data_IF_524635038696
#
_entry.id   IF_524635038696
#
_cell.length_a   1.000
_cell.length_b   1.000
_cell.length_c   1.000
_cell.angle_alpha   90.00
_cell.angle_beta   90.00
_cell.angle_gamma   90.00
#
_symmetry.space_group_name_H-M   'P 1'
#
loop_
_entity.id
_entity.type
_entity.pdbx_description
1 polymer ?
#
# COMPACT_ATOMS: atom_id res chain seq x y z
N UNK A 1 15.48 4.86 10.66
CA UNK A 1 15.34 4.68 9.71
C UNK A 1 16.22 5.17 8.04
N UNK A 2 17.87 5.60 8.64
CA UNK A 2 18.10 6.51 7.42
C UNK A 2 18.57 5.15 6.50
N UNK A 3 18.93 3.81 7.20
CA UNK A 3 18.95 2.95 6.06
C UNK A 3 18.31 2.47 4.55
N UNK A 4 16.90 2.75 5.06
CA UNK A 4 15.86 2.06 4.40
C UNK A 4 15.91 3.06 3.11
N UNK A 5 15.71 4.36 3.82
CA UNK A 5 15.68 5.71 2.72
C UNK A 5 17.53 5.91 1.93
N UNK A 6 18.73 5.59 2.43
CA UNK A 6 19.31 5.56 1.72
C UNK A 6 19.61 4.43 0.81
N UNK A 7 18.59 3.08 1.07
CA UNK A 7 18.63 1.91 0.25
C UNK A 7 17.64 2.52 -0.71
N UNK A 8 16.83 3.41 -1.20
CA UNK A 8 15.90 3.55 -1.69
C UNK A 8 16.13 2.94 -3.21
N UNK A 9 15.33 2.70 -4.11
CA UNK A 9 15.59 2.57 -5.03
C UNK A 9 14.48 2.30 -6.07
N UNK A 10 14.06 3.60 -7.01
CA UNK A 10 13.21 3.63 -8.10
C UNK A 10 13.00 2.61 -9.43
N UNK A 11 13.83 1.94 -9.30
CA UNK A 11 13.74 0.91 -10.59
C UNK A 11 12.76 -0.05 -9.51
N UNK A 12 12.41 -0.47 -8.36
CA UNK A 12 11.22 -1.15 -7.29
C UNK A 12 10.24 -0.51 -7.61
N UNK A 13 9.99 0.38 -7.62
CA UNK A 13 8.70 1.10 -8.18
C UNK A 13 7.44 0.32 -8.92
N UNK A 14 7.48 0.09 -9.46
CA UNK A 14 7.01 -0.91 -10.62
C UNK A 14 6.37 -1.77 -9.89
N UNK A 15 7.06 -2.35 -9.27
CA UNK A 15 6.94 -4.17 -8.26
C UNK A 15 6.32 -3.71 -7.64
N UNK A 16 5.52 -2.56 -6.77
CA UNK A 16 5.29 -2.67 -5.49
C UNK A 16 3.71 -3.15 -5.23
N UNK A 17 3.36 -3.84 -4.50
CA UNK A 17 1.49 -4.33 -4.75
C UNK A 17 0.88 -3.09 -4.37
N UNK A 18 1.51 -1.82 -3.48
CA UNK A 18 -0.04 -0.89 -3.16
C UNK A 18 -0.22 -0.19 -4.52
N UNK A 19 0.40 -0.76 -6.38
CA UNK A 19 0.39 -0.30 -7.43
C UNK A 19 -1.24 -0.74 -7.78
N UNK A 20 -1.38 -2.28 -7.65
CA UNK A 20 -1.46 -3.16 -8.67
C UNK A 20 -2.54 -4.48 -7.54
N UNK A 21 -2.58 -4.29 -6.25
CA UNK A 21 -3.39 -4.96 -5.17
C UNK A 21 -3.80 -3.91 -4.19
N UNK A 22 -4.87 -4.84 -4.01
CA UNK A 22 -5.95 -4.28 -2.60
C UNK A 22 -5.75 -4.94 -1.49
N UNK A 23 -5.41 -4.70 -0.02
CA UNK A 23 -5.69 -5.37 1.15
C UNK A 23 -6.95 -5.29 1.84
N UNK A 24 -7.68 -6.28 2.05
CA UNK A 24 -9.00 -6.12 2.55
C UNK A 24 -8.90 -6.80 4.00
N UNK A 25 -9.34 -5.84 5.47
CA UNK A 25 -9.85 -6.73 6.37
C UNK A 25 -10.69 -7.93 6.57
N UNK A 26 -10.98 -8.04 7.55
CA UNK A 26 -12.47 -8.83 8.33
C UNK A 26 -13.26 -8.39 7.95
N UNK A 27 -13.37 -6.84 8.31
CA UNK A 27 -14.42 -6.04 8.45
C UNK A 27 -15.37 -5.29 7.32
N UNK A 28 -14.16 -6.15 5.85
CA UNK A 28 -14.54 -5.44 4.69
C UNK A 28 -13.47 -3.66 4.60
N UNK A 29 -13.26 -3.05 4.96
CA UNK A 29 -12.42 -2.49 4.95
C UNK A 29 -11.09 -2.41 3.83
N UNK A 30 -10.78 -1.30 2.77
CA UNK A 30 -9.86 -1.45 1.85
C UNK A 30 -8.76 -0.54 2.24
N UNK A 31 -7.60 -1.39 1.82
CA UNK A 31 -5.95 -0.59 2.41
C UNK A 31 -5.69 -0.62 1.09
N UNK A 32 -4.42 0.13 0.52
CA UNK A 32 -3.31 0.21 -0.12
C UNK A 32 -2.41 -1.52 -0.42
N UNK A 33 -2.16 -1.40 0.39
CA UNK A 33 -1.47 -3.01 1.06
C UNK A 33 -1.72 -3.51 2.04
N UNK A 34 -1.07 -4.35 2.68
CA UNK A 34 -0.96 -5.53 3.82
C UNK A 34 -0.69 -4.65 5.11
N UNK A 35 0.80 -4.07 4.38
CA UNK A 35 1.45 -3.06 5.43
C UNK A 35 0.69 -2.03 5.80
N UNK A 36 -0.01 -1.26 4.71
CA UNK A 36 -0.91 -0.47 5.31
C UNK A 36 -2.14 -1.18 6.28
N UNK A 37 -2.54 -2.12 6.08
CA UNK A 37 -3.67 -3.06 6.64
C UNK A 37 -3.19 -2.61 8.18
N UNK A 38 -1.66 -3.47 8.43
CA UNK A 38 -1.45 -3.93 9.85
C UNK A 38 -1.08 -2.59 10.72
N UNK A 39 -1.02 -1.14 9.47
CA UNK A 39 -1.23 0.21 10.32
C UNK A 39 -2.46 0.89 10.50
N UNK A 40 -3.23 0.03 10.36
CA UNK A 40 -4.87 0.61 9.86
C UNK A 40 -4.80 2.14 9.04
N UNK A 41 -4.05 2.16 8.52
CA UNK A 41 -3.87 3.19 7.09
C UNK A 41 -5.20 2.91 5.94
N UNK A 42 -6.39 2.84 6.50
CA UNK A 42 -7.26 2.66 5.24
C UNK A 42 -7.83 3.81 3.98
N UNK A 43 -7.80 2.96 3.12
CA UNK A 43 -8.23 4.29 1.92
C UNK A 43 -9.49 4.84 2.25
N UNK A 44 -9.68 6.47 1.66
CA UNK A 44 -10.54 7.21 1.87
C UNK A 44 -11.80 7.07 0.89
N UNK A 45 -12.98 6.90 0.94
CA UNK A 45 -13.62 7.52 0.16
C UNK A 45 -13.62 8.58 -0.56
N UNK A 46 -13.03 9.18 -1.87
CA UNK A 46 -12.50 10.07 -2.59
C UNK A 46 -13.61 11.45 -2.29
N UNK A 47 -14.93 11.00 -2.51
CA UNK A 47 -15.85 12.05 -1.93
C UNK A 47 -16.69 11.96 -0.60
N UNK A 48 -17.08 11.15 -0.05
CA UNK A 48 -17.49 10.64 1.18
C UNK A 48 -16.55 11.04 2.36
N UNK A 49 -15.26 10.46 2.30
CA UNK A 49 -14.21 10.74 3.37
C UNK A 49 -13.99 9.62 4.39
N UNK A 50 -15.10 9.39 4.51
CA UNK A 50 -15.18 8.14 5.19
C UNK A 50 -14.36 6.43 5.12
N UNK A 51 -13.92 5.50 5.79
CA UNK A 51 -12.73 5.18 5.58
C UNK A 51 -13.47 3.84 4.03
N UNK A 52 -13.15 3.33 3.38
CA UNK A 52 -13.70 2.62 2.21
C UNK A 52 -13.75 1.21 2.50
N UNK A 53 -15.40 1.25 2.51
CA UNK A 53 -15.53 -0.81 2.61
C UNK A 53 -16.00 -1.37 1.52
N UNK A 54 -15.55 -2.65 1.08
CA UNK A 54 -15.65 -3.02 -0.31
C UNK A 54 -16.79 -3.45 -0.80
N UNK A 55 -18.21 -3.02 0.26
CA UNK A 55 -19.21 -2.85 -0.76
C UNK A 55 -19.24 -1.83 -1.86
N UNK A 56 -18.35 -0.91 -1.61
CA UNK A 56 -18.78 0.08 -2.18
C UNK A 56 -17.60 0.74 -3.74
N UNK A 57 -16.59 -0.28 -3.01
CA UNK A 57 -15.47 -0.40 -4.56
C UNK A 57 -15.93 -0.52 -5.50
N UNK A 58 -16.44 -1.09 -6.31
CA UNK A 58 -17.26 -0.94 -7.49
C UNK A 58 -18.15 -0.10 -7.83
N UNK A 59 -18.52 0.83 -6.95
CA UNK A 59 -19.31 2.13 -7.17
C UNK A 59 -18.62 3.57 -7.11
N UNK A 60 -17.35 3.36 -7.01
CA UNK A 60 -15.99 4.17 -6.08
C UNK A 60 -15.22 4.32 -7.38
N UNK A 61 -14.72 5.35 -7.88
CA UNK A 61 -13.32 4.97 -9.20
C UNK A 61 -12.55 5.55 -8.27
N UNK A 62 -11.55 4.69 -8.22
CA UNK A 62 -10.37 4.43 -7.51
C UNK A 62 -8.80 4.52 -8.78
N UNK A 63 -9.42 5.24 -9.73
CA UNK A 63 -8.25 5.26 -10.56
C UNK A 63 -7.78 6.54 -9.86
N UNK A 64 -6.72 7.28 -10.24
CA UNK A 64 -5.66 8.26 -9.36
C UNK A 64 -5.63 8.80 -8.38
N UNK A 65 -6.27 7.59 -7.51
CA UNK A 65 -5.96 7.71 -5.87
C UNK A 65 -4.77 7.68 -5.31
N UNK A 66 -4.46 8.79 -4.50
CA UNK A 66 -2.87 8.14 -4.41
C UNK A 66 -2.60 7.35 -3.02
N UNK A 67 -1.67 6.29 -3.27
CA UNK A 67 -1.43 5.41 -2.38
C UNK A 67 -1.19 6.07 -1.01
N UNK A 68 -1.46 5.82 0.40
CA UNK A 68 -1.26 6.24 1.66
C UNK A 68 0.30 5.75 1.48
N UNK A 69 1.26 6.54 1.65
CA UNK A 69 2.35 6.51 2.31
C UNK A 69 2.82 6.56 3.93
N UNK A 70 4.27 5.70 4.06
CA UNK A 70 4.59 6.71 5.62
C UNK A 70 5.96 5.88 5.67
N UNK A 71 6.49 5.89 6.95
CA UNK A 71 8.60 5.35 6.79
C UNK A 71 8.29 3.59 6.29
N UNK A 72 7.29 2.89 6.75
CA UNK A 72 7.57 1.35 6.11
C UNK A 72 7.66 1.63 4.52
N UNK A 73 7.11 2.43 4.06
CA UNK A 73 7.63 2.02 2.83
C UNK A 73 8.57 2.48 1.90
N UNK A 74 9.99 3.07 2.70
CA UNK A 74 11.18 2.59 2.28
C UNK A 74 11.50 0.97 2.55
N UNK A 75 10.96 0.28 3.02
CA UNK A 75 11.10 -1.17 3.28
C UNK A 75 10.76 -2.00 2.11
N UNK A 76 9.70 -1.19 1.39
CA UNK A 76 9.10 -1.78 0.23
C UNK A 76 10.31 -1.38 -1.19
N UNK A 77 10.67 -0.42 -1.26
CA UNK A 77 11.51 0.39 -2.41
C UNK A 77 12.69 0.10 -2.07
N UNK A 78 13.19 -0.21 -0.68
CA UNK A 78 14.51 -0.72 -0.70
C UNK A 78 14.72 -2.17 -1.45
N UNK A 79 13.76 -2.62 -1.93
CA UNK A 79 13.82 -4.00 -2.61
C UNK A 79 13.94 -5.56 -1.63
N UNK A 80 14.88 -4.86 -0.43
CA UNK A 80 14.92 -5.96 0.38
C UNK A 80 13.90 -5.89 1.61
N UNK A 81 12.41 -6.00 1.16
CA UNK A 81 10.94 -6.05 1.75
C UNK A 81 10.72 -7.70 1.86
N UNK A 82 9.76 -7.57 2.46
CA UNK A 82 8.67 -9.07 3.17
C UNK A 82 8.37 -9.74 2.33
N UNK A 83 7.80 -9.68 0.74
CA UNK A 83 7.60 -10.22 0.11
C UNK A 83 8.37 -11.43 -0.43
N UNK A 84 7.35 -12.44 -0.05
CA UNK A 84 8.13 -13.94 -0.45
C UNK A 84 8.48 -14.18 -1.12
N UNK A 85 9.45 -13.29 -2.51
CA UNK A 85 10.38 -13.02 -3.19
C UNK A 85 12.05 -13.30 -2.81
N UNK A 86 11.91 -13.03 -1.94
CA UNK A 86 13.55 -13.10 -0.67
C UNK A 86 14.49 -12.06 -1.32
N UNK A 87 15.54 -11.85 -0.58
CA UNK A 87 16.45 -10.34 -0.97
C UNK A 87 17.10 -11.66 -2.13
N UNK A 88 17.32 -11.00 -3.56
CA UNK A 88 18.48 -11.18 -4.59
C UNK A 88 19.33 -10.57 -3.81
N UNK A 89 20.43 -11.87 -3.82
CA UNK A 89 22.01 -11.44 -3.45
C UNK A 89 22.48 -11.51 -4.86
#
# INVERSE_FOLDING_TARGET
MNLLKDSFSAANMQGLMCLNQLSIDWEGYVYDCDFNQMLNMNIRHPVKRHKLHISEVLKTCLENIPVSIADHCYGCTAGQGSSCGGAIA
#
